data_IF_600101505508
#
_entry.id   IF_600101505508
#
_cell.length_a   1.000
_cell.length_b   1.000
_cell.length_c   1.000
_cell.angle_alpha   90.00
_cell.angle_beta   90.00
_cell.angle_gamma   90.00
#
_symmetry.space_group_name_H-M   'P 1'
#
loop_
_entity.id
_entity.type
_entity.pdbx_description
1 polymer ?
#
# COMPACT_ATOMS: atom_id res chain seq x y z
N UNK A 1 5.62 15.69 16.93
CA UNK A 1 5.83 13.84 17.65
C UNK A 1 4.93 13.57 15.89
N UNK A 2 3.41 14.35 16.70
CA UNK A 2 2.14 13.27 15.79
C UNK A 2 2.53 12.84 14.13
N UNK A 3 3.08 14.33 13.61
CA UNK A 3 3.10 14.07 12.13
C UNK A 3 4.21 13.32 11.69
N UNK A 4 5.63 13.33 12.43
CA UNK A 4 6.44 12.50 11.98
C UNK A 4 5.60 10.89 12.29
N UNK A 5 5.01 10.69 13.33
CA UNK A 5 4.43 8.90 13.70
C UNK A 5 3.41 8.82 12.42
N UNK A 6 2.68 9.76 12.05
CA UNK A 6 1.85 9.70 11.31
C UNK A 6 2.37 9.03 9.45
N UNK A 7 3.28 10.21 9.38
CA UNK A 7 4.65 9.73 8.01
C UNK A 7 5.26 8.71 8.09
N UNK A 8 5.88 8.14 9.35
CA UNK A 8 5.73 6.65 9.92
C UNK A 8 5.44 5.92 9.39
N UNK A 9 3.78 5.89 9.41
CA UNK A 9 3.48 4.56 9.49
C UNK A 9 2.49 4.88 7.96
N UNK A 10 2.73 5.74 7.42
CA UNK A 10 2.73 5.87 6.11
C UNK A 10 3.53 5.37 5.05
N UNK A 11 4.77 5.31 5.02
CA UNK A 11 5.95 4.55 4.54
C UNK A 11 5.79 3.52 4.73
N UNK A 12 5.78 2.94 6.26
CA UNK A 12 5.69 1.65 6.47
C UNK A 12 4.72 0.96 5.68
N UNK A 13 3.58 1.22 5.63
CA UNK A 13 2.29 0.62 4.83
C UNK A 13 2.29 0.79 3.48
N UNK A 14 3.59 1.82 2.90
CA UNK A 14 3.85 1.44 1.53
C UNK A 14 4.53 0.59 1.23
N UNK A 15 5.89 0.36 1.98
CA UNK A 15 6.98 -0.65 1.59
C UNK A 15 6.52 -2.15 2.18
N UNK A 16 5.69 -2.20 3.43
CA UNK A 16 4.86 -3.69 3.58
C UNK A 16 4.22 -3.94 2.36
N UNK A 17 3.72 -3.23 1.66
CA UNK A 17 2.92 -3.72 0.45
C UNK A 17 3.51 -4.05 -0.83
N UNK A 18 4.58 -3.16 -0.91
CA UNK A 18 5.49 -3.25 -2.04
C UNK A 18 5.99 -4.64 -1.52
N UNK A 19 6.53 -5.48 -0.88
CA UNK A 19 7.01 -5.97 -0.33
C UNK A 19 6.21 -7.83 -0.16
N UNK A 20 4.92 -7.37 -0.43
CA UNK A 20 3.99 -8.53 0.17
C UNK A 20 3.33 -8.75 -1.44
N UNK A 21 3.41 -7.75 -2.74
CA UNK A 21 3.47 -7.91 -3.80
C UNK A 21 3.98 -8.57 -4.59
N UNK A 22 5.51 -8.57 -3.99
CA UNK A 22 6.46 -8.60 -4.81
C UNK A 22 7.46 -10.36 -4.38
N UNK A 23 7.14 -10.79 -3.08
CA UNK A 23 7.39 -11.56 -2.56
C UNK A 23 6.75 -13.05 -1.91
N UNK A 24 6.07 -13.88 -2.96
CA UNK A 24 5.51 -14.86 -2.37
C UNK A 24 6.03 -15.55 -0.79
N UNK A 25 7.36 -15.65 -0.28
CA UNK A 25 7.79 -16.30 0.67
C UNK A 25 7.31 -15.31 1.69
N UNK A 26 7.45 -13.78 1.36
CA UNK A 26 6.82 -13.13 2.57
C UNK A 26 5.49 -12.70 2.68
N UNK A 27 4.26 -13.49 2.03
CA UNK A 27 3.24 -13.44 1.93
C UNK A 27 2.78 -14.73 2.95
N UNK A 28 3.18 -16.15 2.45
CA UNK A 28 3.24 -17.32 2.96
C UNK A 28 4.23 -16.95 4.59
N UNK A 29 4.86 -16.30 4.92
CA UNK A 29 5.22 -16.11 6.31
C UNK A 29 4.64 -15.00 6.86
N UNK A 30 3.50 -14.60 6.73
CA UNK A 30 2.69 -13.57 7.02
C UNK A 30 1.45 -14.53 7.45
N UNK A 31 0.58 -15.49 6.22
CA UNK A 31 -0.40 -16.03 6.24
C UNK A 31 0.51 -17.56 6.00
N UNK A 32 1.10 -18.55 6.56
CA UNK A 32 1.14 -19.66 6.63
C UNK A 32 0.09 -20.45 6.21
N UNK A 33 -1.08 -20.18 6.24
CA UNK A 33 -2.16 -21.15 5.88
C UNK A 33 -2.98 -20.44 4.82
N UNK A 34 -2.35 -19.57 4.07
CA UNK A 34 -2.95 -19.08 2.41
C UNK A 34 -3.87 -19.94 1.87
N UNK A 35 -5.15 -19.68 1.83
CA UNK A 35 -5.68 -20.93 0.72
C UNK A 35 -5.56 -19.87 -1.09
N UNK A 36 -5.08 -18.83 -1.13
CA UNK A 36 -5.04 -18.38 -2.06
C UNK A 36 -3.88 -17.13 -2.14
N UNK A 37 -3.05 -17.06 -2.74
CA UNK A 37 -1.69 -16.18 -2.61
C UNK A 37 -2.03 -14.73 -3.63
N UNK A 38 -3.03 -14.82 -3.80
CA UNK A 38 -3.96 -13.88 -5.20
C UNK A 38 -4.59 -12.94 -4.04
N UNK A 39 -5.31 -13.41 -3.06
CA UNK A 39 -6.12 -13.24 -2.44
C UNK A 39 -5.59 -12.26 -1.01
N UNK A 40 -4.51 -12.95 -0.66
CA UNK A 40 -3.74 -12.29 0.22
C UNK A 40 -3.29 -11.30 0.40
N UNK A 41 -2.59 -11.13 -1.72
CA UNK A 41 -1.85 -9.73 -1.82
C UNK A 41 -2.46 -8.94 -2.51
N UNK A 42 -3.70 -9.12 -2.47
CA UNK A 42 -4.89 -8.24 -3.03
C UNK A 42 -5.16 -7.10 -1.30
N UNK A 43 -5.34 -8.26 -0.33
CA UNK A 43 -6.01 -8.13 0.63
C UNK A 43 -4.83 -7.34 1.50
N UNK A 44 -3.35 -7.79 1.74
CA UNK A 44 -1.78 -6.40 1.86
C UNK A 44 -1.71 -5.62 0.50
N UNK A 45 -2.70 -5.24 -0.24
CA UNK A 45 -2.12 -4.28 -0.78
C UNK A 45 -3.48 -2.83 -0.97
N UNK A 46 -4.75 -3.46 -1.19
CA UNK A 46 -5.64 -2.71 -1.09
C UNK A 46 -5.94 -2.11 0.55
N UNK A 47 -5.94 -2.53 1.49
CA UNK A 47 -6.33 -2.42 2.75
C UNK A 47 -5.01 -0.95 3.06
N UNK A 48 -4.11 -1.07 3.15
CA UNK A 48 -2.73 0.05 2.85
C UNK A 48 -3.28 1.23 2.47
N UNK A 49 -3.19 1.05 1.13
CA UNK A 49 -3.89 2.26 0.37
C UNK A 49 -4.79 2.83 0.77
N UNK A 50 -6.22 2.06 1.08
CA UNK A 50 -6.96 2.90 1.71
C UNK A 50 -6.83 3.73 3.08
N UNK A 51 -6.07 2.79 4.13
CA UNK A 51 -5.38 3.24 5.33
C UNK A 51 -4.88 4.64 5.11
N UNK A 52 -3.70 4.84 3.88
CA UNK A 52 -2.79 5.61 3.88
C UNK A 52 -3.54 6.36 2.73
N UNK A 53 -4.74 6.98 2.46
CA UNK A 53 -5.75 7.80 2.31
C UNK A 53 -6.36 8.32 3.38
N UNK A 54 -6.70 7.73 4.83
CA UNK A 54 -6.98 8.07 5.61
C UNK A 54 -5.73 9.16 6.61
N UNK A 55 -4.75 8.38 6.12
CA UNK A 55 -3.19 9.27 6.71
C UNK A 55 -2.92 10.61 6.00
N UNK A 56 -3.37 10.65 4.42
CA UNK A 56 -3.17 11.81 4.18
C UNK A 56 -4.06 12.75 4.15
N UNK A 57 -5.41 12.20 4.54
CA UNK A 57 -6.43 13.26 4.80
C UNK A 57 -6.24 13.43 6.48
N UNK A 58 -5.31 12.74 7.13
CA UNK A 58 -4.90 13.42 8.91
C UNK A 58 -3.65 14.35 8.44
N UNK A 59 -3.04 14.28 7.69
CA UNK A 59 -1.34 15.31 7.19
C UNK A 59 -2.37 16.46 6.83
N UNK A 60 -3.42 16.52 6.34
CA UNK A 60 -3.82 17.62 5.65
C UNK A 60 -4.98 18.42 6.85
N UNK A 61 -5.53 17.68 7.39
CA UNK A 61 -5.91 18.42 9.16
C UNK A 61 -5.33 18.94 9.96
N UNK A 62 -3.82 17.96 10.05
CA UNK A 62 -2.56 18.54 11.16
C UNK A 62 -2.04 20.09 10.32
N UNK A 63 -2.21 20.06 9.12
CA UNK A 63 -1.38 21.09 8.17
C UNK A 63 -0.12 20.84 8.41
N UNK A 64 0.35 19.88 7.65
CA UNK A 64 1.62 19.75 7.09
C UNK A 64 2.01 20.17 6.15
N UNK A 65 3.51 20.34 6.33
CA UNK A 65 4.04 21.26 4.87
C UNK A 65 3.42 21.09 3.31
N UNK A 66 2.86 22.52 2.56
CA UNK A 66 2.23 21.74 1.67
C UNK A 66 3.14 20.55 0.39
N UNK A 67 4.61 20.50 0.80
CA UNK A 67 4.98 20.46 0.14
C UNK A 67 5.78 18.65 0.69
N UNK A 68 5.58 18.30 1.69
CA UNK A 68 5.41 17.26 2.04
C UNK A 68 3.72 16.41 1.99
N UNK A 69 2.94 17.19 2.05
CA UNK A 69 1.35 16.78 1.69
C UNK A 69 1.16 16.03 0.46
N UNK A 70 2.12 17.07 -1.00
CA UNK A 70 1.77 16.67 -2.12
C UNK A 70 2.41 15.37 -2.47
N UNK A 71 3.62 15.55 -2.08
CA UNK A 71 4.45 14.20 -1.68
C UNK A 71 4.07 13.62 -1.40
N UNK A 72 3.05 12.73 -0.18
CA UNK A 72 2.65 12.11 -0.14
C UNK A 72 1.36 11.51 -0.15
N UNK A 73 0.78 12.63 -1.06
CA UNK A 73 -0.80 12.30 -2.15
C UNK A 73 -0.41 11.99 -3.33
N UNK A 74 1.03 12.69 -4.02
CA UNK A 74 1.45 11.85 -5.34
C UNK A 74 1.68 10.29 -4.95
N UNK A 75 2.59 10.12 -3.64
CA UNK A 75 3.16 8.99 -3.89
C UNK A 75 1.84 8.19 -3.39
N UNK A 76 1.16 8.42 -2.62
CA UNK A 76 -0.33 7.26 -2.66
C UNK A 76 -1.35 7.04 -3.42
N UNK A 77 -1.16 8.17 -4.41
CA UNK A 77 -1.94 7.93 -6.48
C UNK A 77 -1.05 6.91 -6.64
N UNK A 78 0.65 7.05 -6.92
CA UNK A 78 1.27 6.44 -7.61
C UNK A 78 0.78 4.67 -6.96
N UNK A 79 0.78 4.61 -6.03
CA UNK A 79 1.23 3.30 -5.38
C UNK A 79 -0.60 2.58 -5.20
N UNK A 80 -1.53 3.59 -5.63
CA UNK A 80 -2.80 2.73 -5.91
C UNK A 80 -3.21 2.81 -7.66
N UNK A 81 -2.41 3.69 -8.60
CA UNK A 81 -2.34 3.08 -9.75
C UNK A 81 -1.61 1.60 -9.83
N UNK A 82 -0.55 1.55 -8.89
CA UNK A 82 0.49 0.03 -9.08
C UNK A 82 -0.72 -1.05 -8.54
N UNK A 83 -1.56 -0.69 -7.33
CA UNK A 83 -2.48 -1.80 -6.72
C UNK A 83 -3.60 -2.21 -8.65
N UNK A 84 -3.92 -1.12 -8.89
CA UNK A 84 -4.46 -1.31 -10.34
C UNK A 84 -4.30 -2.16 -11.35
N UNK A 85 -3.05 -1.71 -11.43
CA UNK A 85 -2.08 -2.41 -12.79
C UNK A 85 -1.75 -3.63 -12.26
N UNK A 86 -1.53 -3.73 -11.27
CA UNK A 86 -1.56 -5.70 -10.30
C UNK A 86 -2.17 -6.52 -10.54
N UNK A 87 -3.72 -5.25 -10.08
CA UNK A 87 -4.80 -6.59 -9.90
C UNK A 87 -5.42 -6.92 -11.40
N UNK A 88 -5.38 -5.54 -12.14
CA UNK A 88 -6.11 -5.69 -13.40
C UNK A 88 -5.51 -5.51 -14.93
N UNK A 89 -4.35 -5.33 -14.74
CA UNK A 89 -3.21 -4.95 -15.86
C UNK A 89 -2.77 -5.98 -16.38
N UNK A 90 -2.50 -6.78 -17.41
CA UNK A 90 -2.03 -7.93 -17.91
C UNK A 90 -0.69 -8.77 -17.21
N UNK A 91 -0.22 -7.66 -16.50
CA UNK A 91 1.54 -8.68 -16.07
C UNK A 91 1.14 -8.91 -14.31
N UNK A 92 -0.12 -8.83 -13.91
CA UNK A 92 -0.88 -9.06 -12.07
C UNK A 92 -1.97 -10.48 -12.49
N UNK A 93 -1.59 -10.97 -11.96
CA UNK A 93 -2.65 -12.16 -11.33
C UNK A 93 -3.57 -12.62 -12.52
N UNK A 94 -3.52 -12.12 -13.61
CA UNK A 94 -4.85 -12.23 -14.66
C UNK A 94 -4.10 -13.35 -15.78
N UNK A 95 -2.40 -13.74 -15.49
CA UNK A 95 -1.74 -14.60 -16.41
C UNK A 95 -2.08 -15.93 -15.31
N UNK A 96 -3.18 -16.48 -15.04
CA UNK A 96 -3.34 -17.88 -15.13
C UNK A 96 -2.67 -18.57 -16.14
N UNK A 97 -1.22 -19.07 -15.56
CA UNK A 97 -0.83 -19.87 -16.16
C UNK A 97 -0.97 -21.79 -15.55
#
# INVERSE_FOLDING_TARGET
MKKAILLFIFWFLIIFSVIAQLSDRFVYWLSPDALSLIDERMTYTFVPVLINFFIVFSLWKIRVSKSLFNMSLITNTIFFLFYFYYQYGDTGLGITR
#
